data_IF_437431082505
#
_entry.id   IF_437431082505
#
_cell.length_a   1.000
_cell.length_b   1.000
_cell.length_c   1.000
_cell.angle_alpha   90.00
_cell.angle_beta   90.00
_cell.angle_gamma   90.00
#
_symmetry.space_group_name_H-M   'P 1'
#
loop_
_entity.id
_entity.type
_entity.pdbx_description
1 polymer ?
#
# COMPACT_ATOMS: atom_id res chain seq x y z
N UNK A 1 -13.26 -11.26 -10.31
CA UNK A 1 -12.30 -9.77 -9.78
C UNK A 1 -12.89 -9.43 -8.81
N UNK A 2 -12.21 -8.86 -8.08
CA UNK A 2 -13.10 -8.62 -6.75
C UNK A 2 -13.95 -6.99 -7.14
N UNK A 3 -15.42 -7.44 -6.66
CA UNK A 3 -16.39 -6.93 -6.38
C UNK A 3 -16.22 -5.30 -5.75
N UNK A 4 -15.15 -5.15 -5.24
CA UNK A 4 -15.10 -3.81 -4.66
C UNK A 4 -13.64 -3.33 -4.83
N UNK A 5 -13.04 -3.60 -6.34
CA UNK A 5 -11.93 -2.79 -6.84
C UNK A 5 -12.25 -1.29 -7.27
N UNK A 6 -11.03 -0.40 -7.02
CA UNK A 6 -11.18 0.87 -7.63
C UNK A 6 -10.25 1.23 -8.93
N UNK A 7 -10.51 1.65 -9.94
CA UNK A 7 -9.42 2.19 -11.08
C UNK A 7 -9.58 3.52 -11.33
N UNK A 8 -8.32 3.75 -11.00
CA UNK A 8 -7.60 5.04 -10.88
C UNK A 8 -7.26 5.58 -11.95
N UNK A 9 -7.51 6.46 -13.06
CA UNK A 9 -6.72 7.20 -14.24
C UNK A 9 -5.86 8.31 -13.63
N UNK A 10 -4.72 8.40 -13.75
CA UNK A 10 -3.81 9.59 -13.83
C UNK A 10 -3.70 9.75 -14.98
N UNK A 11 -4.40 11.45 -15.30
CA UNK A 11 -4.14 12.12 -16.16
C UNK A 11 -3.55 13.98 -16.36
N UNK A 12 -2.22 13.98 -17.25
CA UNK A 12 -1.94 15.50 -17.46
C UNK A 12 -2.11 15.66 -18.60
N UNK A 13 -2.04 16.64 -18.84
CA UNK A 13 -1.19 17.49 -20.11
C UNK A 13 -0.95 18.65 -20.57
N UNK A 14 -0.20 19.23 -21.27
CA UNK A 14 1.07 20.52 -20.63
C UNK A 14 1.70 20.61 -20.27
N UNK A 15 2.22 19.74 -18.83
CA UNK A 15 3.27 19.65 -18.06
C UNK A 15 4.51 20.51 -18.59
N UNK A 16 4.53 20.95 -17.54
CA UNK A 16 6.23 21.67 -18.01
C UNK A 16 7.44 21.03 -17.87
N UNK A 17 7.10 20.04 -16.53
CA UNK A 17 8.95 19.29 -16.55
C UNK A 17 7.91 18.15 -16.49
N UNK A 18 8.53 16.65 -16.15
CA UNK A 18 8.14 15.27 -15.60
C UNK A 18 7.80 15.22 -14.25
N UNK A 19 6.70 14.77 -13.76
CA UNK A 19 5.97 14.46 -12.82
C UNK A 19 5.76 13.51 -12.60
N UNK A 20 6.96 12.71 -11.61
CA UNK A 20 6.84 11.30 -11.22
C UNK A 20 5.69 11.22 -9.46
N UNK A 21 4.85 10.63 -9.17
CA UNK A 21 3.98 10.60 -8.29
C UNK A 21 4.03 9.23 -6.97
N UNK A 22 4.68 9.32 -6.26
CA UNK A 22 4.23 8.00 -5.30
C UNK A 22 3.17 8.42 -5.05
N UNK A 23 2.77 6.81 -4.50
CA UNK A 23 1.43 6.56 -4.06
C UNK A 23 1.94 5.54 -2.61
N UNK A 24 1.24 5.97 -1.67
CA UNK A 24 1.61 4.73 -0.56
C UNK A 24 0.19 4.79 0.40
N UNK A 25 -0.10 4.37 1.42
CA UNK A 25 -0.70 3.81 2.40
C UNK A 25 -0.64 4.58 4.01
N UNK A 26 -1.50 5.11 4.67
CA UNK A 26 -1.63 5.78 5.96
C UNK A 26 -1.74 4.67 6.87
N UNK A 27 -0.60 4.41 7.71
CA UNK A 27 -0.41 3.33 8.58
C UNK A 27 -1.50 3.57 9.77
N UNK A 28 -1.83 1.91 10.16
CA UNK A 28 -3.32 2.26 10.81
C UNK A 28 -2.57 2.73 12.56
N UNK A 29 -3.82 3.63 12.81
CA UNK A 29 -3.86 4.22 14.18
C UNK A 29 -2.39 3.54 15.20
N UNK A 30 -2.99 2.31 15.31
CA UNK A 30 -2.36 1.67 15.97
C UNK A 30 -0.85 0.92 15.93
N UNK A 31 -0.16 1.57 16.93
CA UNK A 31 1.57 1.07 16.61
C UNK A 31 2.15 2.52 16.36
N UNK A 32 3.59 2.98 16.26
CA UNK A 32 4.54 3.99 15.69
C UNK A 32 4.54 3.78 14.78
N UNK A 33 4.18 4.59 13.44
CA UNK A 33 4.45 4.97 11.93
C UNK A 33 6.15 5.22 12.10
N UNK A 34 6.61 4.46 11.18
CA UNK A 34 8.01 4.26 10.63
C UNK A 34 9.42 3.84 11.94
N UNK A 35 8.17 3.10 13.38
CA UNK A 35 9.28 2.33 14.41
C UNK A 35 8.54 0.79 14.27
N UNK A 36 7.58 0.99 14.35
CA UNK A 36 6.56 -1.00 14.68
C UNK A 36 5.83 -0.52 13.05
N UNK A 37 5.88 -0.03 12.33
CA UNK A 37 4.86 -0.33 11.27
C UNK A 37 5.13 0.45 10.15
N UNK A 38 5.53 0.04 9.04
CA UNK A 38 6.35 0.58 7.58
C UNK A 38 5.89 0.97 6.33
N UNK A 39 5.27 1.72 5.97
CA UNK A 39 4.37 2.01 5.02
C UNK A 39 5.82 1.58 3.52
N UNK A 40 4.77 0.79 2.37
CA UNK A 40 5.66 0.54 1.35
C UNK A 40 4.80 1.90 0.19
N UNK A 41 6.37 1.78 -0.58
CA UNK A 41 6.10 2.21 -1.87
C UNK A 41 4.71 1.70 -3.05
N UNK A 42 3.92 1.90 -2.55
CA UNK A 42 2.81 0.63 -3.33
C UNK A 42 2.69 1.09 -4.38
N UNK A 43 3.21 2.56 -5.08
CA UNK A 43 2.99 2.40 -6.84
C UNK A 43 3.77 3.77 -7.17
N UNK A 44 4.52 3.95 -8.18
CA UNK A 44 5.58 4.99 -8.60
C UNK A 44 4.73 5.18 -10.25
N UNK A 45 4.38 6.30 -10.47
CA UNK A 45 3.76 6.51 -11.70
C UNK A 45 4.79 7.96 -12.33
N UNK A 46 4.76 7.69 -13.49
CA UNK A 46 5.56 9.03 -14.07
C UNK A 46 4.83 9.59 -15.23
N UNK A 47 4.25 10.61 -14.87
CA UNK A 47 3.59 11.52 -16.12
C UNK A 47 4.35 12.43 -16.97
N UNK A 48 4.19 12.07 -17.80
CA UNK A 48 4.87 12.65 -19.17
C UNK A 48 5.26 14.28 -19.28
N UNK A 49 6.20 15.22 -19.32
CA UNK A 49 6.08 16.49 -20.37
C UNK A 49 5.15 16.73 -21.41
N UNK A 50 4.87 17.77 -21.85
CA UNK A 50 4.41 17.78 -22.69
C UNK A 50 3.11 17.36 -23.34
N UNK A 51 2.90 16.81 -24.27
CA UNK A 51 1.55 16.73 -24.80
C UNK A 51 0.52 15.91 -23.54
N UNK A 52 -0.56 14.82 -23.75
CA UNK A 52 -1.11 14.43 -23.00
C UNK A 52 -0.50 12.80 -22.59
N UNK A 53 -0.62 12.60 -21.24
CA UNK A 53 -0.04 11.45 -20.43
C UNK A 53 -1.19 11.09 -20.20
N UNK A 54 -1.00 9.71 -19.41
CA UNK A 54 -1.85 8.67 -18.47
C UNK A 54 -1.32 7.85 -18.28
N UNK A 55 -1.72 7.54 -16.66
CA UNK A 55 -1.41 6.23 -16.04
C UNK A 55 -2.40 5.79 -15.13
N UNK A 56 -2.43 4.44 -14.97
CA UNK A 56 -3.05 3.48 -14.40
C UNK A 56 -3.18 2.71 -13.52
N UNK A 57 -3.82 3.04 -12.29
CA UNK A 57 -3.46 1.60 -10.94
C UNK A 57 -4.60 1.68 -10.41
N UNK A 58 -4.71 0.18 -10.10
CA UNK A 58 -5.89 -0.65 -9.95
C UNK A 58 -5.74 -0.93 -8.10
N UNK A 59 -6.57 -0.66 -7.37
CA UNK A 59 -6.79 -0.83 -5.89
C UNK A 59 -7.57 -2.18 -5.38
N UNK A 60 -7.28 -3.40 -5.28
CA UNK A 60 -8.42 -4.54 -4.77
C UNK A 60 -8.46 -4.33 -3.29
N UNK A 61 -10.07 -4.43 -2.76
CA UNK A 61 -9.99 -3.84 -1.75
C UNK A 61 -9.86 -5.47 -0.70
N UNK A 62 -9.41 -6.48 -1.64
CA UNK A 62 -9.28 -7.79 -1.04
C UNK A 62 -8.07 -7.85 -0.10
N UNK A 63 -7.97 -7.69 1.38
CA UNK A 63 -6.87 -7.77 2.13
C UNK A 63 -6.20 -9.61 2.23
N UNK A 64 -5.03 -9.34 2.62
CA UNK A 64 -3.83 -10.66 2.75
C UNK A 64 -3.10 -10.42 3.78
N UNK A 65 -2.51 -10.94 3.95
CA UNK A 65 -1.01 -11.30 4.60
C UNK A 65 0.30 -12.05 4.04
N UNK A 66 1.24 -11.67 4.43
CA UNK A 66 2.07 -12.00 3.47
C UNK A 66 3.38 -12.31 4.58
N UNK A 67 4.19 -13.18 4.30
CA UNK A 67 5.21 -13.30 4.69
C UNK A 67 6.66 -12.92 3.88
N UNK A 68 6.54 -11.03 3.89
CA UNK A 68 7.69 -10.89 3.11
C UNK A 68 9.07 -11.13 3.27
N UNK A 69 10.40 -10.59 2.15
CA UNK A 69 11.33 -10.82 2.32
C UNK A 69 12.03 -9.00 2.14
N UNK A 70 12.72 -8.75 2.86
CA UNK A 70 13.41 -7.47 2.84
C UNK A 70 14.82 -7.70 2.26
N UNK A 71 14.90 -7.37 0.68
CA UNK A 71 16.18 -7.00 0.59
C UNK A 71 16.66 -5.62 -0.13
N UNK A 72 17.89 -5.07 0.76
CA UNK A 72 18.64 -3.65 0.33
C UNK A 72 17.09 -2.90 0.51
N UNK A 73 16.34 -3.04 1.58
CA UNK A 73 15.36 -1.83 1.86
C UNK A 73 14.13 -1.90 1.03
N UNK A 74 14.01 -3.02 0.01
CA UNK A 74 12.85 -3.02 -0.52
C UNK A 74 12.40 -4.71 -0.75
N UNK A 75 10.50 -4.70 -0.83
CA UNK A 75 10.52 -5.66 -0.69
C UNK A 75 10.17 -7.12 -1.76
N UNK A 76 11.10 -8.15 -1.00
CA UNK A 76 10.86 -9.32 -2.45
C UNK A 76 9.47 -9.98 -2.38
N UNK A 77 9.30 -10.29 -3.25
CA UNK A 77 7.68 -11.30 -3.55
C UNK A 77 7.61 -12.32 -2.49
N UNK A 78 6.65 -12.07 -1.67
CA UNK A 78 6.25 -13.00 -0.37
C UNK A 78 6.54 -14.43 -0.89
N UNK A 79 7.08 -15.38 -0.75
CA UNK A 79 6.71 -16.66 -0.47
C UNK A 79 5.41 -17.58 -0.80
N UNK A 80 4.44 -16.75 0.15
CA UNK A 80 3.60 -17.03 0.71
C UNK A 80 2.41 -16.37 0.90
N UNK A 81 1.59 -16.25 0.79
CA UNK A 81 0.46 -15.68 0.79
C UNK A 81 -0.91 -15.94 1.45
N UNK A 82 -1.90 -15.35 2.57
CA UNK A 82 -3.63 -15.41 2.06
C UNK A 82 -4.06 -14.33 2.72
N UNK A 83 -5.48 -14.32 1.70
CA UNK A 83 -6.27 -13.59 2.23
C UNK A 83 -6.57 -13.51 3.72
N UNK A 84 -7.04 -12.06 4.35
CA UNK A 84 -7.50 -12.02 5.54
C UNK A 84 -8.12 -10.78 5.66
N UNK A 85 -9.26 -10.38 6.06
CA UNK A 85 -10.05 -9.90 5.61
C UNK A 85 -10.57 -9.40 7.58
N UNK A 86 -11.43 -8.20 7.45
CA UNK A 86 -11.49 -7.53 9.00
C UNK A 86 -12.44 -8.66 9.62
N UNK A 87 -12.44 -8.79 10.55
CA UNK A 87 -12.67 -9.82 11.60
C UNK A 87 -11.95 -11.03 11.33
N UNK A 88 -11.42 -11.41 10.49
CA UNK A 88 -10.34 -12.64 10.53
C UNK A 88 -8.98 -12.75 11.20
N UNK A 89 -8.38 -13.74 11.51
CA UNK A 89 -7.76 -14.06 11.31
C UNK A 89 -6.20 -14.85 10.69
N UNK A 90 -4.91 -15.04 11.10
CA UNK A 90 -4.18 -16.05 10.23
C UNK A 90 -2.87 -15.75 10.88
N UNK A 91 -1.92 -16.69 10.78
CA UNK A 91 -0.37 -16.88 11.45
C UNK A 91 0.41 -16.94 10.06
N UNK A 92 2.20 -17.21 11.06
CA UNK A 92 2.80 -17.30 9.92
C UNK A 92 3.35 -18.36 10.54
N UNK A 93 3.66 -19.43 9.72
CA UNK A 93 4.07 -20.68 10.15
C UNK A 93 5.71 -21.09 10.13
N UNK A 94 6.54 -22.17 10.67
CA UNK A 94 7.57 -22.25 10.27
C UNK A 94 7.72 -22.13 8.46
N UNK A 95 8.75 -22.02 7.80
CA UNK A 95 8.84 -21.99 6.65
C UNK A 95 8.33 -20.63 5.75
N UNK A 96 7.81 -20.03 6.44
CA UNK A 96 7.19 -18.77 6.19
C UNK A 96 6.04 -18.46 5.46
N UNK A 97 4.93 -19.70 5.69
CA UNK A 97 3.99 -19.87 5.37
C UNK A 97 2.64 -19.58 5.75
N UNK A 98 1.76 -18.78 5.16
CA UNK A 98 1.14 -17.53 6.01
C UNK A 98 -0.82 -19.00 5.94
N UNK A 99 -0.89 -19.60 7.00
CA UNK A 99 -2.09 -20.01 7.40
C UNK A 99 -3.76 -19.56 6.43
N UNK A 100 -4.71 -20.25 5.79
CA UNK A 100 -5.82 -19.82 5.65
C UNK A 100 -6.50 -18.98 7.06
N UNK A 101 -7.05 -17.48 6.29
CA UNK A 101 -7.93 -17.29 7.81
C UNK A 101 -8.86 -17.73 8.27
N UNK A 102 -8.83 -17.99 9.58
CA UNK A 102 -9.86 -18.18 10.31
C UNK A 102 -11.02 -17.02 11.10
N UNK A 103 -12.13 -17.07 11.75
CA UNK A 103 -12.67 -15.87 13.08
C UNK A 103 -11.84 -15.55 13.57
N UNK A 104 -11.58 -13.95 13.71
CA UNK A 104 -10.92 -13.05 14.56
C UNK A 104 -11.71 -12.27 15.18
N UNK A 105 -11.21 -11.36 15.72
CA UNK A 105 -11.40 -10.27 16.80
C UNK A 105 -12.54 -9.01 15.46
N UNK A 106 -13.36 -8.99 15.57
CA UNK A 106 -14.50 -8.03 15.14
C UNK A 106 -13.93 -6.17 14.93
N UNK A 107 -13.54 -6.09 13.42
CA UNK A 107 -13.08 -4.85 13.42
C UNK A 107 -11.52 -4.73 12.86
N UNK A 108 -10.76 -6.21 12.91
CA UNK A 108 -9.53 -5.92 13.04
C UNK A 108 -9.18 -7.10 11.72
N UNK A 109 -7.82 -6.68 11.42
CA UNK A 109 -7.49 -7.69 10.58
C UNK A 109 -5.86 -8.54 11.63
N UNK A 110 -5.30 -9.96 11.98
CA UNK A 110 -4.92 -10.64 12.79
C UNK A 110 -4.27 -11.40 11.89
N UNK A 111 -2.63 -10.90 12.46
CA UNK A 111 -1.13 -12.15 11.54
C UNK A 111 -0.72 -12.30 12.95
N UNK A 112 -0.71 -13.64 13.38
CA UNK A 112 0.55 -13.94 14.62
C UNK A 112 1.75 -14.82 14.34
N UNK A 113 2.86 -14.49 14.39
CA UNK A 113 4.34 -15.39 14.27
C UNK A 113 4.05 -16.12 15.18
N UNK A 114 3.92 -17.59 14.55
CA UNK A 114 4.11 -18.59 15.35
C UNK A 114 4.94 -19.43 14.54
N UNK A 115 5.82 -19.13 13.91
CA UNK A 115 7.40 -19.51 13.69
C UNK A 115 8.22 -19.56 15.20
N UNK A 116 9.23 -19.84 15.23
CA UNK A 116 10.47 -20.88 15.72
C UNK A 116 11.21 -19.16 16.36
N UNK A 117 11.06 -18.24 15.14
CA UNK A 117 11.83 -16.94 15.15
C UNK A 117 11.16 -15.67 15.06
N UNK A 118 11.61 -14.66 15.22
CA UNK A 118 11.19 -13.73 14.71
C UNK A 118 11.33 -13.51 12.68
N UNK A 119 9.94 -13.14 12.60
CA UNK A 119 9.81 -12.61 11.30
C UNK A 119 8.91 -11.86 10.49
N UNK A 120 9.04 -11.04 10.07
CA UNK A 120 8.44 -9.94 9.03
C UNK A 120 7.20 -10.64 8.64
N UNK A 121 6.02 -9.63 8.64
CA UNK A 121 4.89 -9.34 8.64
C UNK A 121 4.03 -8.24 7.34
N UNK A 122 3.82 -8.31 6.28
CA UNK A 122 3.00 -7.73 5.41
C UNK A 122 1.80 -8.12 5.44
N UNK A 123 1.01 -6.73 5.48
CA UNK A 123 -0.16 -6.27 4.93
C UNK A 123 -0.29 -5.74 3.63
N UNK A 124 -1.51 -5.90 2.52
CA UNK A 124 -1.38 -6.36 1.49
C UNK A 124 -2.72 -6.02 0.62
N UNK A 125 -2.71 -5.75 -0.42
CA UNK A 125 -3.88 -5.90 -1.43
C UNK A 125 -3.80 -7.10 -2.22
N UNK A 126 -4.62 -7.87 -2.83
CA UNK A 126 -4.27 -9.30 -2.84
C UNK A 126 -5.42 -9.56 -4.50
N UNK A 127 -4.99 -9.84 -5.70
CA UNK A 127 -6.33 -10.76 -6.12
C UNK A 127 -7.06 -10.97 -5.73
N UNK A 128 -8.23 -11.91 -6.39
CA UNK A 128 -9.05 -12.82 -5.90
C UNK A 128 -8.63 -13.88 -5.00
N UNK A 129 -7.12 -14.74 -5.60
CA UNK A 129 -6.96 -16.16 -5.11
C UNK A 129 -6.19 -15.63 -3.74
N UNK A 130 -5.51 -14.85 -3.70
CA UNK A 130 -5.08 -14.18 -2.32
C UNK A 130 -3.53 -14.13 -2.62
N UNK A 131 -3.09 -14.65 -4.12
CA UNK A 131 -1.59 -15.18 -4.29
C UNK A 131 -0.63 -13.80 -4.63
N UNK A 132 -1.12 -13.26 -5.14
CA UNK A 132 -0.34 -11.88 -5.59
C UNK A 132 -0.28 -10.83 -4.76
N UNK A 133 0.21 -10.32 -3.68
CA UNK A 133 -0.04 -9.98 -2.24
C UNK A 133 0.67 -8.69 -3.09
N UNK A 134 0.04 -7.31 -3.32
CA UNK A 134 1.11 -5.88 -3.28
C UNK A 134 1.01 -5.04 -2.01
N UNK A 135 1.98 -5.30 -1.07
CA UNK A 135 2.39 -5.45 0.43
C UNK A 135 2.00 -3.58 0.35
N UNK A 136 1.16 -3.16 1.33
CA UNK A 136 1.08 -1.97 1.70
C UNK A 136 1.73 -1.26 2.57
N UNK A 137 2.17 -2.38 4.01
CA UNK A 137 2.53 -2.31 5.18
C UNK A 137 3.14 -3.08 5.58
N UNK A 138 4.38 -3.14 6.64
CA UNK A 138 4.73 -4.06 7.35
C UNK A 138 5.38 -3.81 8.66
N UNK A 139 5.30 -5.15 9.19
CA UNK A 139 5.91 -4.96 10.58
C UNK A 139 7.51 -6.09 10.54
N UNK A 140 8.25 -5.18 10.89
CA UNK A 140 9.61 -5.79 11.32
C UNK A 140 10.05 -6.70 12.42
N UNK A 141 10.86 -8.16 12.32
CA UNK A 141 11.19 -8.56 13.34
C UNK A 141 10.03 -9.31 14.62
N UNK A 142 8.43 -9.37 13.78
CA UNK A 142 7.64 -9.60 15.14
C UNK A 142 7.72 -10.66 16.02
N UNK A 143 8.10 -10.63 17.34
CA UNK A 143 8.67 -11.62 18.09
C UNK A 143 7.36 -13.00 17.95
N UNK A 144 8.10 -14.19 17.94
CA UNK A 144 7.14 -15.03 18.40
C UNK A 144 6.38 -15.63 19.38
N UNK A 145 4.88 -16.21 18.99
CA UNK A 145 3.73 -15.85 19.62
C UNK A 145 3.26 -14.72 19.66
N UNK A 146 3.89 -13.20 19.08
CA UNK A 146 3.36 -11.97 18.93
C UNK A 146 2.64 -11.65 17.68
N UNK A 147 1.54 -10.97 17.92
CA UNK A 147 0.26 -10.60 16.57
C UNK A 147 0.81 -9.18 16.38
N UNK A 148 0.51 -9.20 14.90
CA UNK A 148 -0.16 -7.98 14.54
C UNK A 148 -1.50 -7.24 14.35
N UNK A 149 -2.05 -6.99 14.61
CA UNK A 149 -3.43 -6.48 14.66
C UNK A 149 -3.31 -4.96 14.15
N UNK A 150 -4.32 -4.60 13.05
CA UNK A 150 -4.77 -3.55 11.91
C UNK A 150 -6.33 -3.31 12.03
N UNK A 151 -6.21 -1.79 12.48
CA UNK A 151 -7.72 -1.94 11.71
C UNK A 151 -7.08 -0.82 10.40
N UNK A 152 -7.44 -1.64 9.11
CA UNK A 152 -7.29 -1.32 8.10
C UNK A 152 -8.23 -0.56 7.57
N UNK A 153 -7.97 0.49 7.37
CA UNK A 153 -8.87 1.51 5.90
C UNK A 153 -7.98 2.31 4.84
N UNK A 154 -8.43 2.56 3.63
CA UNK A 154 -7.08 2.32 2.43
C UNK A 154 -7.35 3.78 2.56
N UNK A 155 -6.98 4.82 3.58
CA UNK A 155 -6.32 6.23 2.65
C UNK A 155 -5.04 5.86 2.13
N UNK A 156 -4.94 6.48 0.84
CA UNK A 156 -4.03 6.51 0.31
C UNK A 156 -4.12 7.95 -0.25
N UNK A 157 -2.21 8.06 0.14
CA UNK A 157 -1.79 8.88 0.00
C UNK A 157 -0.70 9.37 -1.38
N UNK A 158 -0.81 10.75 -2.28
CA UNK A 158 0.28 10.72 -3.23
C UNK A 158 1.17 12.06 -2.70
N UNK A 159 2.41 11.62 -3.09
CA UNK A 159 3.22 12.88 -2.72
C UNK A 159 3.86 12.72 -4.41
N UNK A 160 4.82 14.05 -4.98
CA UNK A 160 5.67 14.19 -6.21
C UNK A 160 6.89 14.59 -5.71
N UNK A 161 7.82 13.44 -6.19
CA UNK A 161 9.02 12.66 -5.36
C UNK A 161 9.46 12.16 -6.53
N UNK A 162 10.94 11.97 -7.08
CA UNK A 162 11.71 11.17 -7.42
C UNK A 162 12.61 9.86 -6.64
N UNK A 163 12.72 10.20 -5.44
CA UNK A 163 13.68 9.78 -4.65
C UNK A 163 13.27 8.10 -3.97
N UNK A 164 11.90 7.72 -4.58
CA UNK A 164 11.47 6.42 -4.26
C UNK A 164 11.07 5.31 -5.42
N UNK A 165 11.49 3.78 -5.28
CA UNK A 165 11.02 3.24 -6.29
C UNK A 165 9.79 1.81 -5.92
N UNK A 166 9.09 1.63 -6.45
CA UNK A 166 8.05 0.56 -6.16
C UNK A 166 9.06 -0.43 -5.23
N UNK A 167 8.16 -0.90 -4.43
CA UNK A 167 8.29 -1.95 -2.92
C UNK A 167 9.34 -1.52 -1.69
N UNK A 168 9.40 -0.18 -2.50
CA UNK A 168 10.63 0.35 -1.18
C UNK A 168 10.05 0.34 0.20
N UNK A 169 10.41 0.03 1.41
CA UNK A 169 9.70 0.39 2.65
C UNK A 169 10.09 1.91 3.05
N UNK A 170 8.94 2.54 3.06
CA UNK A 170 9.30 4.05 3.77
C UNK A 170 9.74 3.95 5.22
N UNK A 171 11.32 4.16 5.46
CA UNK A 171 11.86 4.72 6.93
C UNK A 171 11.45 5.52 7.63
N UNK A 172 11.05 6.98 6.96
CA UNK A 172 10.58 8.10 7.46
C UNK A 172 9.37 8.83 6.64
N UNK A 173 8.86 9.63 7.43
CA UNK A 173 7.88 10.33 6.39
C UNK A 173 8.37 11.03 5.35
N UNK A 174 7.85 11.43 3.98
CA UNK A 174 8.77 11.76 2.48
C UNK A 174 8.65 12.45 2.37
N UNK A 175 9.48 13.64 2.54
CA UNK A 175 10.19 14.71 2.38
C UNK A 175 9.66 15.46 1.27
N UNK A 176 8.07 15.61 0.91
CA UNK A 176 7.32 16.04 -0.02
C UNK A 176 6.09 16.97 0.38
N UNK A 177 5.53 17.70 -0.17
CA UNK A 177 4.03 18.15 0.24
C UNK A 177 3.37 16.94 -0.12
N UNK A 178 2.15 16.42 0.73
CA UNK A 178 1.02 15.73 0.50
C UNK A 178 0.44 16.43 -0.72
N UNK A 179 -0.07 15.90 -1.77
CA UNK A 179 -1.11 16.57 -2.85
C UNK A 179 -2.08 15.70 -2.56
N UNK A 180 -2.44 14.75 -2.23
CA UNK A 180 -3.68 14.14 -1.99
C UNK A 180 -4.01 13.06 -1.06
N UNK A 181 -4.96 12.96 -0.64
CA UNK A 181 -5.44 11.65 0.47
C UNK A 181 -6.98 11.63 0.62
N UNK A 182 -7.41 10.32 0.39
CA UNK A 182 -8.14 9.76 0.76
C UNK A 182 -8.61 8.44 0.75
N UNK A 183 -9.74 7.71 1.50
CA UNK A 183 -10.03 6.37 1.82
C UNK A 183 -10.72 6.40 0.19
N UNK A 184 -9.96 5.19 -0.13
CA UNK A 184 -10.11 4.60 -1.76
C UNK A 184 -11.49 3.69 -1.71
N UNK A 185 -12.03 3.51 -0.75
CA UNK A 185 -13.56 2.82 -0.63
C UNK A 185 -14.58 3.55 -0.87
N UNK A 186 -14.10 4.95 -0.92
CA UNK A 186 -15.40 6.09 -0.79
C UNK A 186 -15.60 6.55 -1.90
N UNK A 187 -14.60 6.43 -3.14
CA UNK A 187 -14.46 6.68 -4.42
C UNK A 187 -15.44 5.87 -4.98
N UNK A 188 -15.89 6.41 -6.12
CA UNK A 188 -16.18 5.92 -7.99
C UNK A 188 -15.35 4.56 -8.03
N UNK A 189 -16.24 3.78 -8.79
CA UNK A 189 -15.25 2.11 -8.88
C UNK A 189 -14.00 2.61 -10.25
N UNK A 190 -14.46 3.69 -11.35
CA UNK A 190 -13.62 4.53 -11.64
C UNK A 190 -13.29 5.75 -11.30
N UNK A 191 -11.96 6.41 -11.14
CA UNK A 191 -11.86 7.89 -10.55
C UNK A 191 -10.70 8.10 -11.66
N UNK A 192 -11.23 9.73 -12.11
CA UNK A 192 -10.07 10.18 -12.93
C UNK A 192 -9.46 11.19 -12.10
N UNK A 193 -7.87 11.30 -11.82
CA UNK A 193 -7.03 11.87 -11.34
C UNK A 193 -6.35 12.59 -12.42
N UNK A 194 -6.39 14.46 -12.39
CA UNK A 194 -6.35 15.25 -13.06
C UNK A 194 -4.85 15.54 -12.40
N UNK A 195 -3.96 15.71 -12.92
CA UNK A 195 -2.98 16.24 -12.79
C UNK A 195 -2.02 17.40 -12.84
N UNK A 196 -1.78 18.45 -12.47
CA UNK A 196 -1.71 19.89 -13.38
C UNK A 196 -0.42 20.42 -12.10
N UNK A 197 0.25 21.45 -12.79
CA UNK A 197 0.91 22.36 -12.26
C UNK A 197 -0.18 23.81 -12.17
N UNK A 198 -0.03 24.42 -11.00
CA UNK A 198 0.01 25.89 -11.07
C UNK A 198 0.73 26.67 -11.50
N UNK A 199 0.45 27.60 -12.27
CA UNK A 199 1.03 28.55 -13.15
C UNK A 199 1.10 29.72 -12.39
N UNK A 200 1.15 30.26 -11.13
CA UNK A 200 1.62 31.42 -10.28
C UNK A 200 2.88 30.67 -9.28
N UNK A 201 2.35 29.44 -8.58
CA UNK A 201 3.40 28.94 -7.61
C UNK A 201 3.88 27.71 -7.84
N UNK A 202 3.52 27.14 -9.31
CA UNK A 202 4.43 25.92 -9.53
C UNK A 202 4.37 24.78 -8.88
N UNK A 203 3.32 24.48 -7.63
CA UNK A 203 2.81 23.78 -7.35
C UNK A 203 1.91 22.90 -7.94
N UNK A 204 1.94 21.28 -7.17
CA UNK A 204 1.71 20.49 -8.27
C UNK A 204 -0.20 19.90 -7.37
N UNK A 205 -1.00 20.07 -8.28
CA UNK A 205 -1.91 19.99 -8.54
C UNK A 205 -2.66 18.53 -8.43
N UNK A 206 -3.95 17.86 -7.50
CA UNK A 206 -4.52 16.69 -8.12
C UNK A 206 -5.84 16.94 -7.70
N UNK A 207 -6.93 16.75 -8.74
CA UNK A 207 -8.32 16.73 -8.32
C UNK A 207 -8.68 15.53 -9.22
N UNK A 208 -9.80 14.98 -8.15
CA UNK A 208 -10.21 13.50 -8.69
C UNK A 208 -11.77 14.26 -8.77
N UNK A 209 -12.49 13.28 -10.04
CA UNK A 209 -13.74 13.46 -10.97
C UNK A 209 -14.57 11.71 -10.45
#
# INVERSE_FOLDING_TARGET
MSTNARKLRFTANGLDKEITLLLTFTPPAAGKAYEDVFPTCWQVITLKKGGPTEAHVEYTANTAFAAPQIDDGNLVTATSSALCGTGQKCSIVDDGVVTPAVPGDAGYLICTNETTTATDIAVGFSDATGGDVEAVLVWEKVAVKSRVRAQFTPFMEIYATNDYQETEVLRGAVESPLLWKKNLQTLNKQTTMSVSVDGNTGEILIKDA
#
